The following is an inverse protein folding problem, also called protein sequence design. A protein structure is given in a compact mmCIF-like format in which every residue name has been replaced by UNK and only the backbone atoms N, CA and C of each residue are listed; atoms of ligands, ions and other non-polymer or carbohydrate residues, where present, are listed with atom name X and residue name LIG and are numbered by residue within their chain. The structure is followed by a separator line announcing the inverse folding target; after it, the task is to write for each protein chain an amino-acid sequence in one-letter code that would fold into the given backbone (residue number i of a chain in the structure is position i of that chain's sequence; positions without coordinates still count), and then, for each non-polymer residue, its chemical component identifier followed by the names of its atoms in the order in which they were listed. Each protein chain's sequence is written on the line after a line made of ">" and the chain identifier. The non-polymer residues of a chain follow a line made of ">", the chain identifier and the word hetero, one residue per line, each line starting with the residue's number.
data_IF_236734492273
#
_entry.id   IF_236734492273
#
_cell.length_a   1.000
_cell.length_b   1.000
_cell.length_c   1.000
_cell.angle_alpha   90.00
_cell.angle_beta   90.00
_cell.angle_gamma   90.00
#
_symmetry.space_group_name_H-M   'P 1'
#
loop_
_entity.id
_entity.type
_entity.pdbx_description
1 polymer ?
#
# COMPACT_ATOMS: atom_id res chain seq x y z
N UNK A 1 -37.79 -5.41 -12.80
CA UNK A 1 -36.96 -4.31 -12.93
C UNK A 1 -35.82 -4.17 -11.40
N UNK A 2 -34.53 -4.29 -12.61
CA UNK A 2 -33.33 -4.68 -11.11
C UNK A 2 -33.20 -3.49 -10.40
N UNK A 3 -33.34 -3.78 -8.83
CA UNK A 3 -33.10 -2.43 -8.37
C UNK A 3 -31.53 -1.98 -8.45
N UNK A 4 -31.15 -1.16 -9.14
CA UNK A 4 -29.98 -0.14 -9.05
C UNK A 4 -29.66 -0.47 -7.54
N UNK A 5 -28.94 -0.97 -7.26
CA UNK A 5 -28.29 -1.55 -5.85
C UNK A 5 -27.61 0.49 -5.31
N UNK A 6 -27.44 0.63 -4.76
CA UNK A 6 -26.42 2.03 -3.74
C UNK A 6 -25.89 2.37 -4.76
N UNK A 7 -24.80 3.02 -5.43
CA UNK A 7 -23.64 3.55 -6.03
C UNK A 7 -22.55 3.19 -4.81
N UNK A 8 -21.70 2.68 -4.58
CA UNK A 8 -20.33 2.38 -3.86
C UNK A 8 -19.39 3.81 -4.17
N UNK A 9 -19.38 4.52 -2.81
CA UNK A 9 -18.42 5.55 -2.53
C UNK A 9 -16.77 4.92 -2.38
N UNK A 10 -15.93 5.89 -2.21
CA UNK A 10 -14.72 5.65 -1.28
C UNK A 10 -14.29 6.81 -1.20
N UNK A 11 -13.38 6.40 -0.63
CA UNK A 11 -12.64 7.58 0.80
C UNK A 11 -11.36 7.12 1.01
N UNK A 12 -9.72 8.27 0.33
CA UNK A 12 -8.67 7.75 0.60
C UNK A 12 -8.51 8.45 1.99
N UNK A 13 -8.00 7.71 3.10
CA UNK A 13 -7.51 8.06 4.17
C UNK A 13 -5.67 7.66 4.50
N UNK A 14 -5.34 9.43 4.35
CA UNK A 14 -4.06 9.54 3.82
C UNK A 14 -3.27 9.84 5.32
N UNK A 15 -2.61 9.14 6.09
CA UNK A 15 -1.55 9.34 7.50
C UNK A 15 -0.19 9.32 6.99
N UNK A 16 -0.01 10.49 7.55
CA UNK A 16 1.37 10.98 7.16
C UNK A 16 2.17 9.95 7.82
N UNK A 17 3.85 10.35 6.77
CA UNK A 17 4.76 9.32 7.94
C UNK A 17 4.85 9.63 8.88
N UNK A 18 5.91 8.54 9.64
CA UNK A 18 6.38 8.93 11.07
C UNK A 18 7.92 8.45 10.92
N UNK A 19 8.89 9.21 12.04
CA UNK A 19 10.09 9.02 12.47
C UNK A 19 10.33 7.97 12.47
N UNK A 20 11.55 6.72 11.68
CA UNK A 20 11.89 5.59 11.71
C UNK A 20 12.97 5.69 13.32
N UNK A 21 13.18 4.70 13.92
CA UNK A 21 14.06 4.08 14.83
C UNK A 21 15.20 3.46 14.54
N UNK A 22 15.88 4.34 13.48
CA UNK A 22 17.02 3.51 13.19
C UNK A 22 18.46 4.38 12.83
N UNK A 23 19.53 3.71 13.25
CA UNK A 23 20.93 4.31 13.56
C UNK A 23 21.30 5.13 11.80
N UNK A 24 20.57 4.49 10.79
CA UNK A 24 20.77 5.24 9.64
C UNK A 24 20.43 6.50 9.03
N UNK A 25 20.73 7.32 8.65
CA UNK A 25 20.32 8.85 8.20
C UNK A 25 20.31 9.06 7.06
N UNK A 26 19.63 10.04 6.64
CA UNK A 26 19.88 10.69 5.02
C UNK A 26 20.93 11.40 4.78
N UNK A 27 21.71 11.55 3.35
CA UNK A 27 22.54 12.00 2.98
C UNK A 27 23.10 13.57 4.24
N UNK A 28 21.97 13.78 3.94
CA UNK A 28 22.17 15.73 4.60
C UNK A 28 21.96 15.70 6.42
N UNK A 29 21.89 14.57 7.10
CA UNK A 29 22.09 13.65 8.23
C UNK A 29 20.76 13.71 9.22
N UNK A 30 19.66 14.21 8.37
CA UNK A 30 18.14 14.45 8.76
C UNK A 30 17.69 12.91 9.01
N UNK A 31 16.59 12.62 10.01
CA UNK A 31 15.88 11.43 10.31
C UNK A 31 15.21 10.78 9.24
N UNK A 32 15.00 9.68 8.55
CA UNK A 32 14.68 8.86 7.90
C UNK A 32 12.74 8.85 8.33
N UNK A 33 12.51 8.99 7.74
CA UNK A 33 11.01 9.56 7.65
C UNK A 33 9.84 8.36 6.63
N UNK A 34 9.35 7.48 7.51
CA UNK A 34 8.29 6.61 6.58
C UNK A 34 7.76 7.78 5.73
N UNK A 35 7.14 6.52 4.15
CA UNK A 35 6.22 7.14 3.34
C UNK A 35 4.91 7.50 4.30
N UNK A 36 3.97 8.67 3.76
CA UNK A 36 2.82 8.58 3.89
C UNK A 36 2.18 7.37 3.40
N UNK A 37 1.18 7.14 4.44
CA UNK A 37 0.37 5.73 3.96
C UNK A 37 -0.94 5.71 3.69
N UNK A 38 -1.71 5.09 2.74
CA UNK A 38 -3.13 5.48 2.11
C UNK A 38 -4.23 4.34 2.76
N UNK A 39 -4.87 4.41 3.54
CA UNK A 39 -5.61 3.35 4.04
C UNK A 39 -7.20 3.49 2.89
N UNK A 40 -7.63 3.00 1.96
CA UNK A 40 -8.75 3.52 1.31
C UNK A 40 -10.28 2.82 2.06
N UNK A 41 -11.25 3.51 2.45
CA UNK A 41 -12.62 2.86 2.49
C UNK A 41 -13.38 2.87 1.74
N UNK A 42 -13.90 1.65 1.27
CA UNK A 42 -14.83 1.62 -0.25
C UNK A 42 -16.37 1.38 0.94
N UNK A 43 -17.03 1.99 0.62
CA UNK A 43 -18.37 1.92 0.92
C UNK A 43 -19.90 1.99 0.04
N UNK A 44 -21.27 0.74 0.57
CA UNK A 44 -22.17 1.25 -0.01
C UNK A 44 -23.21 2.26 1.07
N UNK A 45 -24.30 1.07 1.28
CA UNK A 45 -25.20 1.43 2.05
C UNK A 45 -25.26 1.35 3.49
N UNK A 46 -24.56 -0.35 3.61
CA UNK A 46 -24.68 -0.27 5.41
C UNK A 46 -23.42 -0.65 5.54
N UNK A 47 -22.51 -1.45 4.63
CA UNK A 47 -20.94 -2.18 4.64
C UNK A 47 -20.27 -1.52 3.85
N UNK A 48 -18.93 -1.30 4.31
CA UNK A 48 -17.58 -0.71 3.90
C UNK A 48 -16.71 -1.92 4.25
N UNK A 49 -15.92 -2.02 3.20
CA UNK A 49 -14.43 -2.36 3.28
C UNK A 49 -12.98 -1.42 3.42
N UNK A 50 -12.47 -1.93 4.26
CA UNK A 50 -10.72 -1.05 4.27
C UNK A 50 -10.24 -1.87 3.93
N UNK A 51 -9.13 -1.14 2.76
CA UNK A 51 -7.90 -1.83 2.49
C UNK A 51 -7.08 -0.69 2.82
N UNK A 52 -6.05 -1.85 3.13
CA UNK A 52 -4.70 -1.46 3.40
C UNK A 52 -4.98 -0.99 5.55
N UNK A 53 -4.80 -1.49 6.46
CA UNK A 53 -5.22 -0.95 7.51
C UNK A 53 -3.19 -0.33 8.07
N UNK A 54 -3.39 1.15 8.48
CA UNK A 54 -1.57 1.27 9.02
C UNK A 54 -1.26 0.36 10.28
N UNK A 55 -0.09 1.07 10.12
CA UNK A 55 1.35 0.46 11.29
C UNK A 55 1.02 0.85 12.64
N UNK A 56 0.83 2.44 12.78
CA UNK A 56 0.92 2.79 14.03
C UNK A 56 -0.11 3.23 14.76
N UNK A 57 -0.19 3.37 16.10
CA UNK A 57 -1.45 3.59 16.73
C UNK A 57 -1.74 5.14 16.74
N UNK A 58 -1.27 5.97 16.24
CA UNK A 58 -1.38 7.49 15.53
C UNK A 58 -2.11 7.38 14.48
N UNK A 59 -1.25 6.79 13.38
CA UNK A 59 -2.15 6.69 12.16
C UNK A 59 -3.66 5.87 12.28
N UNK A 60 -3.33 4.70 12.98
CA UNK A 60 -4.43 4.01 12.76
C UNK A 60 -5.98 4.99 13.78
N UNK A 61 -5.47 5.72 14.65
CA UNK A 61 -6.87 6.55 15.47
C UNK A 61 -6.93 7.77 14.14
N UNK A 62 -6.09 7.84 13.27
CA UNK A 62 -6.88 8.90 12.10
C UNK A 62 -7.29 8.18 11.05
N UNK A 63 -7.34 6.94 10.70
CA UNK A 63 -7.92 6.06 9.50
C UNK A 63 -9.34 5.66 10.44
N UNK A 64 -9.38 5.54 12.06
CA UNK A 64 -10.49 4.93 12.68
C UNK A 64 -11.29 6.16 13.14
N UNK A 65 -10.92 7.44 12.82
CA UNK A 65 -11.99 8.60 12.52
C UNK A 65 -12.70 8.71 11.60
N UNK A 66 -11.93 8.26 10.39
CA UNK A 66 -12.38 8.39 9.06
C UNK A 66 -13.95 6.79 8.81
N UNK A 67 -13.44 5.96 9.01
CA UNK A 67 -14.31 4.87 9.48
C UNK A 67 -15.72 5.32 10.68
N UNK A 68 -15.53 5.82 11.31
CA UNK A 68 -16.04 6.37 12.20
C UNK A 68 -17.00 7.54 11.87
N UNK A 69 -17.03 8.32 10.50
CA UNK A 69 -17.38 9.58 10.20
C UNK A 69 -18.18 8.80 9.00
N UNK A 70 -17.71 7.67 8.30
CA UNK A 70 -18.64 7.23 7.49
C UNK A 70 -19.78 6.37 7.65
N UNK A 71 -20.06 6.12 9.12
CA UNK A 71 -20.95 5.51 10.28
C UNK A 71 -21.53 4.28 9.53
N UNK A 72 -20.27 3.92 8.80
CA UNK A 72 -20.66 2.02 8.24
C UNK A 72 -20.59 0.95 9.11
N UNK A 73 -21.10 -0.31 8.96
CA UNK A 73 -20.50 -1.31 9.44
C UNK A 73 -18.96 -1.65 8.60
N UNK A 74 -18.23 -1.83 9.17
CA UNK A 74 -16.99 -2.82 8.83
C UNK A 74 -16.94 -4.22 8.98
N UNK A 75 -17.13 -4.67 7.56
CA UNK A 75 -17.61 -5.79 7.06
C UNK A 75 -16.34 -6.36 6.63
N UNK A 76 -15.59 -6.25 6.40
CA UNK A 76 -14.25 -6.73 5.24
C UNK A 76 -12.80 -5.68 5.10
N UNK A 77 -12.49 -6.38 5.47
CA UNK A 77 -11.01 -5.83 5.26
C UNK A 77 -10.28 -6.47 4.31
N UNK A 78 -9.33 -6.00 3.24
CA UNK A 78 -8.90 -6.57 1.96
C UNK A 78 -7.34 -5.83 2.12
N UNK A 79 -5.98 -7.10 2.28
CA UNK A 79 -4.61 -6.24 2.13
C UNK A 79 -3.97 -6.60 0.84
N UNK A 80 -3.22 -6.04 0.45
CA UNK A 80 -3.28 -5.76 -1.00
C UNK A 80 -1.37 -6.85 -1.16
N UNK A 81 -0.36 -6.79 -0.02
CA UNK A 81 0.48 -6.96 0.12
C UNK A 81 1.01 -7.55 1.62
N UNK A 82 1.94 -8.02 1.80
CA UNK A 82 2.62 -8.81 3.35
C UNK A 82 3.20 -7.11 3.96
N UNK A 83 3.59 -6.23 3.45
CA UNK A 83 4.06 -5.53 4.34
C UNK A 83 3.97 -4.62 5.77
N UNK A 84 4.36 -4.87 6.69
CA UNK A 84 3.08 -4.92 8.24
C UNK A 84 2.35 -3.01 8.09
N UNK A 85 2.94 -2.25 7.57
CA UNK A 85 2.38 -0.71 6.98
C UNK A 85 1.30 -1.03 6.53
N UNK A 86 0.55 -1.97 5.95
CA UNK A 86 -0.69 -2.20 5.07
C UNK A 86 -1.44 -3.49 6.02
N UNK A 87 -1.24 -3.62 7.33
CA UNK A 87 -2.29 -4.37 7.88
C UNK A 87 -2.27 -5.02 9.21
N UNK A 88 -1.12 -4.14 9.61
CA UNK A 88 -0.75 -4.47 11.17
C UNK A 88 -2.04 -3.75 12.06
N UNK A 89 -2.82 -2.51 11.45
CA UNK A 89 -3.94 -2.64 12.28
C UNK A 89 -5.13 -2.62 12.41
N UNK A 90 -4.94 -4.16 11.08
CA UNK A 90 -6.39 -4.58 11.61
C UNK A 90 -7.33 -5.35 12.85
N UNK A 91 -6.21 -5.82 13.79
CA UNK A 91 -6.60 -5.95 14.96
C UNK A 91 -7.72 -4.85 15.71
N UNK A 92 -6.83 -3.53 15.72
CA UNK A 92 -7.57 -2.17 16.68
C UNK A 92 -8.72 -2.64 15.92
N UNK A 93 -8.65 -1.86 14.22
CA UNK A 93 -9.96 -1.55 13.14
C UNK A 93 -11.24 -2.24 13.81
N UNK A 94 -10.72 -3.87 13.68
CA UNK A 94 -11.98 -4.76 13.81
C UNK A 94 -12.67 -4.73 15.09
N UNK A 95 -11.54 -4.42 15.78
CA UNK A 95 -12.12 -4.32 17.44
C UNK A 95 -13.17 -3.05 17.88
N UNK A 96 -13.36 -2.46 16.78
CA UNK A 96 -14.09 -1.12 17.21
C UNK A 96 -14.65 -0.70 16.31
N UNK A 97 -14.45 -1.67 15.31
CA UNK A 97 -15.81 -1.30 13.58
C UNK A 97 -16.03 -2.51 13.49
N UNK A 98 -15.60 -3.60 13.51
CA UNK A 98 -16.16 -4.87 13.36
C UNK A 98 -17.11 -5.53 14.10
N UNK A 99 -17.54 -6.71 13.57
CA UNK A 99 -18.21 -7.51 14.09
C UNK A 99 -18.05 -9.10 13.91
N UNK A 100 -18.67 -10.10 14.76
CA UNK A 100 -18.13 -11.77 14.40
C UNK A 100 -18.19 -12.18 13.12
N UNK A 101 -18.97 -11.41 12.31
CA UNK A 101 -19.10 -11.89 11.00
C UNK A 101 -17.76 -10.73 9.88
N UNK A 102 -16.91 -9.86 10.80
CA UNK A 102 -16.08 -9.27 9.74
C UNK A 102 -15.22 -10.17 9.19
N UNK A 103 -14.55 -10.00 7.70
CA UNK A 103 -13.53 -10.83 7.46
C UNK A 103 -12.56 -10.14 6.98
N UNK A 104 -11.19 -10.42 6.78
CA UNK A 104 -10.02 -10.09 6.26
C UNK A 104 -9.58 -11.04 5.15
N UNK A 105 -9.55 -10.37 4.22
CA UNK A 105 -9.10 -10.83 3.12
C UNK A 105 -7.99 -10.51 2.19
N UNK A 106 -6.86 -11.39 1.95
CA UNK A 106 -5.53 -11.47 0.97
C UNK A 106 -5.59 -12.52 0.31
N UNK A 107 -5.38 -12.49 -1.12
CA UNK A 107 -4.63 -14.02 -1.96
C UNK A 107 -3.89 -14.60 -0.61
N UNK A 108 -3.53 -15.75 -1.11
CA UNK A 108 -2.68 -17.43 -0.42
C UNK A 108 -1.13 -16.57 -0.63
N UNK A 109 -0.67 -15.69 -1.58
CA UNK A 109 1.04 -15.54 -2.11
C UNK A 109 0.83 -14.09 -0.74
N UNK A 110 -0.09 -13.39 -0.48
CA UNK A 110 -0.12 -12.51 0.41
C UNK A 110 -0.03 -12.97 2.18
N UNK A 111 -0.76 -13.43 1.86
CA UNK A 111 -1.09 -14.22 3.49
C UNK A 111 0.31 -15.23 3.82
N UNK A 112 1.01 -15.95 2.77
CA UNK A 112 2.32 -16.44 3.13
C UNK A 112 3.19 -15.03 3.62
N UNK A 113 3.21 -14.29 3.01
CA UNK A 113 4.17 -12.95 3.68
C UNK A 113 4.15 -12.28 4.79
N UNK A 114 2.29 -12.17 4.52
CA UNK A 114 1.90 -12.07 6.46
C UNK A 114 2.49 -12.20 7.32
N UNK A 115 2.32 -13.90 7.01
CA UNK A 115 3.09 -14.74 8.13
C UNK A 115 4.67 -14.39 8.55
N UNK A 116 5.45 -14.56 7.31
CA UNK A 116 7.01 -14.29 7.71
C UNK A 116 6.79 -13.40 8.49
N UNK A 117 6.00 -11.79 8.09
CA UNK A 117 6.21 -10.68 8.57
C UNK A 117 6.16 -10.75 10.22
N UNK A 118 4.28 -11.38 11.01
CA UNK A 118 4.39 -11.73 11.91
C UNK A 118 5.64 -12.43 12.92
N UNK A 119 6.03 -13.55 12.27
CA UNK A 119 6.90 -14.19 13.23
C UNK A 119 8.25 -13.77 13.23
N UNK A 120 8.47 -12.10 12.31
CA UNK A 120 10.00 -11.10 12.61
C UNK A 120 9.05 -9.80 13.01
N UNK A 121 8.00 -10.15 13.64
CA UNK A 121 7.51 -8.45 14.65
C UNK A 121 8.23 -7.69 15.58
N UNK A 122 8.47 -8.61 15.92
CA UNK A 122 9.65 -7.95 17.40
C UNK A 122 10.69 -7.71 17.00
N UNK A 123 11.55 -7.77 16.00
CA UNK A 123 13.18 -7.63 15.81
C UNK A 123 12.93 -6.77 14.40
N UNK A 124 12.07 -6.88 13.69
CA UNK A 124 11.45 -5.86 12.65
C UNK A 124 10.84 -4.31 12.64
N UNK A 125 9.97 -4.43 11.82
CA UNK A 125 8.99 -3.32 11.77
C UNK A 125 8.89 -2.91 13.08
N UNK A 126 8.33 -3.25 14.27
CA UNK A 126 7.53 -3.19 15.61
C UNK A 126 9.53 -2.10 16.30
N UNK A 127 10.37 -2.73 16.40
CA UNK A 127 11.62 -2.20 16.96
C UNK A 127 12.00 -1.01 16.16
N UNK A 128 11.43 -0.86 14.54
CA UNK A 128 12.09 0.24 13.73
C UNK A 128 10.95 1.39 14.00
N UNK A 129 9.72 1.50 14.65
CA UNK A 129 8.29 2.36 14.31
C UNK A 129 8.26 2.17 15.61
N UNK A 130 7.81 3.84 15.94
CA UNK A 130 7.19 3.92 17.40
C UNK A 130 5.98 3.76 17.45
N UNK A 131 5.47 3.03 18.07
CA UNK A 131 4.02 3.35 18.41
C UNK A 131 2.99 2.01 17.64
N UNK A 132 3.83 1.04 17.14
CA UNK A 132 3.09 -0.12 16.96
C UNK A 132 1.98 -0.85 17.77
N UNK A 133 1.01 -1.13 17.36
CA UNK A 133 -0.09 -1.63 18.45
C UNK A 133 0.96 -2.93 18.91
N UNK A 134 0.57 -3.07 20.44
CA UNK A 134 1.16 -4.73 20.83
C UNK A 134 0.20 -5.77 20.91
N UNK A 135 -1.09 -5.45 20.06
CA UNK A 135 -1.90 -6.58 19.88
C UNK A 135 -1.57 -7.28 18.89
N UNK A 136 -1.86 -8.49 18.72
CA UNK A 136 -1.64 -9.51 17.22
C UNK A 136 -2.69 -9.40 15.96
N UNK A 137 -2.30 -8.95 14.99
CA UNK A 137 -2.89 -8.19 13.74
C UNK A 137 -3.53 -9.78 13.30
N UNK A 138 -4.42 -9.26 12.88
CA UNK A 138 -5.37 -10.38 12.16
C UNK A 138 -4.98 -11.04 10.93
N UNK A 139 -4.59 -12.13 10.88
CA UNK A 139 -4.16 -12.80 9.48
C UNK A 139 -5.34 -12.90 8.75
N UNK A 140 -5.26 -12.40 7.64
CA UNK A 140 -6.49 -12.51 6.43
C UNK A 140 -6.43 -14.40 6.20
N UNK A 141 -7.67 -14.49 5.85
CA UNK A 141 -7.96 -15.55 5.02
C UNK A 141 -8.47 -15.74 3.44
N UNK A 142 -8.33 -16.45 2.53
CA UNK A 142 -7.80 -16.66 1.29
C UNK A 142 -9.32 -15.71 0.57
N UNK A 143 -8.80 -14.56 -0.15
CA UNK A 143 -10.29 -13.83 -0.91
C UNK A 143 -10.84 -14.94 -2.11
N UNK A 144 -12.04 -15.13 -2.36
CA UNK A 144 -12.67 -16.43 -2.83
C UNK A 144 -12.35 -15.88 -4.29
N UNK A 145 -12.40 -16.92 -4.80
CA UNK A 145 -11.60 -16.84 -6.48
C UNK A 145 -12.59 -15.49 -7.52
N UNK A 146 -13.62 -15.69 -7.34
CA UNK A 146 -14.64 -14.84 -7.79
C UNK A 146 -14.75 -13.54 -7.74
N UNK A 147 -14.10 -13.29 -6.67
CA UNK A 147 -14.19 -11.98 -5.77
C UNK A 147 -15.30 -11.90 -4.77
N UNK A 148 -15.70 -11.10 -3.66
CA UNK A 148 -16.53 -10.93 -2.67
C UNK A 148 -17.49 -9.49 -3.09
N UNK A 149 -18.38 -9.77 -1.82
CA UNK A 149 -19.54 -8.82 -2.49
C UNK A 149 -19.89 -7.54 -1.28
N UNK A 150 -19.92 -6.28 -1.75
CA UNK A 150 -20.15 -5.03 -1.26
C UNK A 150 -21.65 -4.76 -1.40
N UNK A 151 -22.85 -4.65 -0.61
CA UNK A 151 -24.04 -3.79 -0.98
C UNK A 151 -24.25 -4.36 -2.48
N UNK A 152 -24.40 -5.83 -3.07
CA UNK A 152 -24.17 -6.16 -4.05
C UNK A 152 -23.57 -5.69 -5.42
N UNK A 153 -22.28 -5.24 -5.42
CA UNK A 153 -21.30 -4.82 -6.14
C UNK A 153 -20.20 -5.99 -5.53
N UNK A 154 -19.18 -6.40 -6.94
CA UNK A 154 -18.45 -7.44 -6.34
C UNK A 154 -16.91 -6.58 -6.42
N UNK A 155 -16.41 -7.13 -5.49
CA UNK A 155 -14.82 -7.21 -5.38
C UNK A 155 -13.79 -7.79 -5.87
N UNK A 156 -12.69 -7.54 -6.85
CA UNK A 156 -11.74 -8.86 -6.85
C UNK A 156 -10.31 -8.28 -6.73
N UNK A 157 -9.85 -9.37 -6.30
CA UNK A 157 -7.97 -9.08 -6.02
C UNK A 157 -7.58 -9.66 -7.58
N UNK A 158 -6.61 -8.87 -8.04
CA UNK A 158 -5.62 -8.88 -9.09
C UNK A 158 -4.49 -8.90 -8.56
N UNK A 159 -3.85 -10.41 -8.79
CA UNK A 159 -2.33 -10.47 -9.09
C UNK A 159 -1.86 -9.41 -9.56
N UNK A 160 -0.59 -8.92 -8.88
CA UNK A 160 0.11 -8.17 -9.67
C UNK A 160 1.77 -8.87 -9.80
N UNK A 161 2.27 -9.70 -8.76
CA UNK A 161 3.52 -10.44 -9.02
C UNK A 161 4.49 -9.70 -7.82
N UNK A 162 5.44 -9.87 -8.30
CA UNK A 162 6.16 -9.19 -7.87
C UNK A 162 6.56 -7.16 -8.06
N UNK A 163 6.41 -6.58 -7.00
CA UNK A 163 6.61 -5.08 -6.56
C UNK A 163 7.52 -4.72 -5.93
N UNK A 164 7.31 -3.73 -4.78
CA UNK A 164 8.40 -3.94 -4.05
C UNK A 164 8.54 -4.80 -3.14
N UNK A 165 7.30 -5.49 -3.17
CA UNK A 165 7.24 -7.25 -2.52
C UNK A 165 7.03 -8.64 -3.31
N UNK A 166 7.47 -9.44 -2.65
CA UNK A 166 6.63 -10.53 -3.58
C UNK A 166 4.80 -10.88 -3.55
N UNK A 167 4.52 -11.31 -4.27
CA UNK A 167 2.67 -11.63 -4.00
C UNK A 167 1.70 -10.25 -3.71
N UNK A 168 2.41 -9.66 -4.61
CA UNK A 168 1.52 -8.31 -4.33
C UNK A 168 0.27 -8.42 -5.16
N UNK A 169 -0.70 -7.67 -4.79
CA UNK A 169 -2.03 -7.55 -5.40
C UNK A 169 -2.05 -6.09 -5.47
N UNK A 170 -3.93 -6.06 -6.04
CA UNK A 170 -4.96 -4.63 -6.02
C UNK A 170 -6.01 -5.43 -5.94
N UNK A 171 -6.81 -4.30 -5.02
CA UNK A 171 -8.34 -4.45 -5.15
C UNK A 171 -8.89 -4.15 -6.44
N UNK A 172 -9.70 -4.59 -7.29
CA UNK A 172 -10.34 -3.78 -8.61
C UNK A 172 -11.91 -3.75 -7.89
N UNK A 173 -12.39 -3.13 -8.55
CA UNK A 173 -14.05 -2.23 -8.03
C UNK A 173 -14.41 -1.89 -9.26
N UNK A 174 -14.82 -2.74 -9.99
CA UNK A 174 -15.68 -2.67 -11.26
C UNK A 174 -16.88 -1.45 -11.42
N UNK A 175 -17.94 -1.87 -10.69
CA UNK A 175 -18.67 -1.01 -10.88
C UNK A 175 -18.68 0.63 -10.62
N UNK A 176 -17.67 0.78 -9.98
CA UNK A 176 -17.35 2.73 -10.09
C UNK A 176 -15.79 2.72 -10.75
N UNK A 177 -15.09 1.73 -11.36
CA UNK A 177 -13.89 1.77 -11.65
C UNK A 177 -12.44 1.76 -11.24
N UNK A 178 -12.60 1.91 -10.16
CA UNK A 178 -11.82 1.86 -9.12
C UNK A 178 -10.70 0.64 -8.78
N UNK A 179 -9.34 0.94 -8.73
CA UNK A 179 -8.29 -0.02 -8.59
C UNK A 179 -7.61 0.94 -7.64
N UNK A 180 -7.46 -0.08 -6.14
CA UNK A 180 -6.82 0.40 -4.85
C UNK A 180 -5.60 -0.48 -5.17
N UNK A 181 -4.31 0.06 -5.71
CA UNK A 181 -3.48 -0.55 -6.22
C UNK A 181 -2.34 -0.84 -5.46
N UNK A 182 -2.27 -0.45 -3.83
CA UNK A 182 -0.76 -0.44 -2.51
C UNK A 182 0.20 -0.30 -3.50
N UNK A 183 0.96 -0.95 -3.13
CA UNK A 183 2.60 -0.53 -3.38
C UNK A 183 2.98 -0.87 -5.28
N UNK A 184 1.84 -1.25 -5.75
CA UNK A 184 2.38 -1.38 -7.38
C UNK A 184 2.12 0.36 -8.08
N UNK A 185 1.77 0.93 -7.15
CA UNK A 185 1.75 2.21 -7.76
C UNK A 185 2.19 3.46 -6.48
N UNK A 186 2.78 4.55 -6.19
CA UNK A 186 3.29 5.66 -5.79
C UNK A 186 2.66 6.90 -6.50
N UNK A 187 2.07 8.12 -5.45
CA UNK A 187 1.88 9.39 -5.70
C UNK A 187 2.22 10.04 -5.49
N UNK A 188 3.50 10.97 -6.20
CA UNK A 188 3.82 11.95 -5.80
C UNK A 188 4.65 11.58 -4.35
N UNK A 189 4.83 10.55 -4.39
CA UNK A 189 6.31 10.37 -3.31
C UNK A 189 7.26 9.50 -3.94
N UNK A 190 8.17 9.31 -3.34
CA UNK A 190 9.45 8.41 -3.58
C UNK A 190 9.01 7.27 -3.16
N UNK A 191 9.48 6.16 -3.84
CA UNK A 191 9.38 4.66 -4.26
C UNK A 191 10.23 3.82 -3.15
N UNK A 192 9.45 2.86 -2.48
CA UNK A 192 10.41 1.41 -1.91
C UNK A 192 10.79 0.93 -3.18
N UNK A 193 12.22 0.48 -2.63
CA UNK A 193 12.76 -0.32 -4.16
C UNK A 193 13.69 -1.82 -3.50
N UNK A 194 13.81 -1.59 -1.90
CA UNK A 194 14.67 -2.81 -1.54
C UNK A 194 14.89 -3.67 -2.02
N UNK A 195 13.62 -4.59 -2.29
CA UNK A 195 13.26 -5.65 -2.54
C UNK A 195 13.31 -6.16 -4.39
N UNK A 196 14.18 -5.03 -5.37
CA UNK A 196 13.16 -4.74 -6.45
C UNK A 196 15.01 -5.42 -7.33
N UNK A 197 15.95 -6.14 -6.44
CA UNK A 197 17.26 -6.52 -7.19
C UNK A 197 17.04 -8.04 -8.36
N UNK A 198 17.72 -8.68 -8.82
CA UNK A 198 17.65 -9.57 -9.20
C UNK A 198 16.42 -9.38 -10.65
N UNK A 199 16.20 -8.40 -11.46
CA UNK A 199 15.08 -8.74 -11.89
C UNK A 199 13.97 -7.89 -11.76
N UNK A 200 13.59 -7.51 -10.46
CA UNK A 200 12.20 -7.46 -9.33
C UNK A 200 11.64 -5.51 -10.02
N UNK A 201 12.59 -4.60 -10.47
CA UNK A 201 12.16 -3.81 -10.56
C UNK A 201 11.73 -3.79 -12.33
N UNK A 202 12.02 -4.83 -13.29
CA UNK A 202 11.37 -5.03 -14.16
C UNK A 202 10.14 -6.15 -13.61
N UNK A 203 10.20 -6.84 -13.23
CA UNK A 203 8.68 -7.65 -12.59
C UNK A 203 7.97 -6.47 -12.30
N UNK A 204 8.06 -5.18 -11.65
CA UNK A 204 7.26 -4.24 -11.21
C UNK A 204 6.40 -3.91 -12.43
N UNK A 205 7.09 -3.42 -12.93
CA UNK A 205 6.36 -2.76 -14.97
C UNK A 205 5.39 -3.86 -15.39
N UNK A 206 5.94 -4.95 -15.39
CA UNK A 206 4.67 -6.18 -15.87
C UNK A 206 3.68 -6.10 -14.23
N UNK A 207 3.80 -5.95 -13.31
CA UNK A 207 2.52 -5.69 -12.47
C UNK A 207 1.71 -4.24 -12.31
N UNK A 208 2.19 -3.50 -13.20
CA UNK A 208 1.94 -2.21 -13.43
C UNK A 208 0.86 -2.39 -14.80
N UNK A 209 1.59 -3.02 -15.71
CA UNK A 209 0.69 -3.54 -17.04
C UNK A 209 -0.54 -4.30 -16.58
N UNK A 210 -0.65 -4.97 -15.91
CA UNK A 210 -1.83 -5.65 -15.45
C UNK A 210 -2.63 -4.99 -14.69
N UNK A 211 -2.67 -4.04 -13.84
CA UNK A 211 -3.58 -3.01 -13.35
C UNK A 211 -4.11 -2.02 -14.75
N UNK A 212 -3.09 -1.07 -15.56
CA UNK A 212 -3.46 -0.97 -16.64
C UNK A 212 -4.17 -1.34 -17.78
N UNK A 213 -4.45 -2.77 -17.67
CA UNK A 213 -5.19 -3.59 -18.52
C UNK A 213 -6.46 -3.44 -18.43
N UNK A 214 -6.84 -3.47 -16.83
CA UNK A 214 -8.12 -3.50 -16.52
C UNK A 214 -8.92 -1.79 -16.91
N UNK A 215 -7.98 -1.13 -17.48
CA UNK A 215 -8.56 0.59 -18.27
C UNK A 215 -9.04 1.36 -16.66
N UNK A 216 -8.75 1.69 -15.67
CA UNK A 216 -9.32 1.54 -14.37
C UNK A 216 -9.62 4.01 -15.18
N UNK A 217 -10.69 4.22 -13.99
CA UNK A 217 -11.16 5.18 -14.22
C UNK A 217 -10.17 6.54 -13.13
N UNK A 218 -10.11 5.46 -11.68
CA UNK A 218 -9.01 6.30 -10.44
C UNK A 218 -8.34 4.66 -10.02
N UNK A 219 -7.20 5.47 -9.95
CA UNK A 219 -6.22 4.32 -9.04
C UNK A 219 -5.57 5.50 -7.72
N UNK A 220 -6.21 4.08 -6.76
CA UNK A 220 -5.24 4.78 -5.28
C UNK A 220 -4.07 3.77 -5.41
N UNK A 221 -2.87 4.83 -5.03
CA UNK A 221 -1.75 4.33 -4.56
C UNK A 221 -1.70 4.07 -2.85
N UNK A 222 -0.69 2.92 -2.47
CA UNK A 222 -0.48 2.48 -1.17
C UNK A 222 0.29 3.09 -0.39
N UNK A 223 1.06 4.55 -1.15
CA UNK A 223 1.42 5.42 -0.72
C UNK A 223 1.34 6.67 -1.48
N UNK A 224 1.01 7.73 -1.06
CA UNK A 224 0.75 8.90 -1.71
C UNK A 224 0.69 10.36 -0.56
N UNK A 225 1.09 11.56 -1.87
CA UNK A 225 1.12 12.52 -1.79
C UNK A 225 -0.88 13.26 -1.34
N UNK A 226 -0.97 13.13 -0.42
CA UNK A 226 -2.53 13.88 0.15
C UNK A 226 -3.47 15.16 -0.79
N UNK A 227 -2.74 15.38 -1.20
CA UNK A 227 -2.66 16.41 -1.84
C UNK A 227 -3.18 16.16 -3.54
N UNK A 228 -2.70 15.26 -4.39
CA UNK A 228 -2.91 14.34 -5.67
C UNK A 228 -4.22 13.56 -5.80
N UNK A 229 -4.71 14.24 -7.02
CA UNK A 229 -5.90 12.84 -7.09
C UNK A 229 -5.38 11.76 -7.58
N UNK A 230 -6.53 10.84 -7.12
CA UNK A 230 -6.28 9.52 -7.67
C UNK A 230 -6.47 9.57 -9.63
N UNK A 231 -5.95 9.84 -10.24
CA UNK A 231 -5.42 9.81 -11.39
C UNK A 231 -5.08 8.68 -11.69
N UNK A 232 -5.92 7.83 -12.89
CA UNK A 232 -4.80 6.61 -13.43
C UNK A 232 -3.66 6.82 -14.00
N UNK A 233 -2.91 8.19 -14.56
CA UNK A 233 -1.72 8.80 -14.77
C UNK A 233 -0.42 8.18 -13.67
N UNK A 234 -0.86 7.97 -12.49
CA UNK A 234 0.17 7.67 -11.78
C UNK A 234 0.70 6.44 -12.01
N UNK A 235 0.01 5.48 -12.95
CA UNK A 235 0.49 4.13 -13.30
C UNK A 235 1.82 4.33 -14.62
N UNK A 236 1.28 5.68 -15.21
CA UNK A 236 2.58 5.65 -15.99
C UNK A 236 4.13 6.36 -15.32
N UNK A 237 3.53 7.32 -14.40
CA UNK A 237 4.42 8.09 -13.53
C UNK A 237 5.61 6.90 -12.41
N UNK A 238 4.75 6.02 -12.00
CA UNK A 238 5.56 4.93 -11.12
C UNK A 238 6.43 4.23 -12.25
N UNK A 239 5.72 4.06 -13.40
CA UNK A 239 6.58 3.19 -14.63
C UNK A 239 8.14 4.34 -15.11
N UNK A 240 7.64 5.39 -15.19
CA UNK A 240 8.90 6.25 -15.72
C UNK A 240 9.93 6.41 -14.45
N UNK A 241 9.69 7.00 -13.08
CA UNK A 241 10.28 6.52 -11.88
C UNK A 241 11.24 4.82 -11.96
N UNK A 242 10.76 3.64 -11.93
CA UNK A 242 11.28 2.63 -12.18
C UNK A 242 12.36 2.50 -13.47
N UNK A 243 11.91 2.98 -14.77
CA UNK A 243 12.28 2.99 -15.91
C UNK A 243 13.85 4.00 -15.61
N UNK A 244 13.87 4.90 -14.90
CA UNK A 244 14.59 5.87 -14.77
C UNK A 244 15.92 5.11 -13.52
N UNK A 245 15.23 4.68 -12.26
CA UNK A 245 15.91 3.51 -11.79
C UNK A 245 16.90 2.48 -12.58
N UNK A 246 16.22 2.08 -12.75
CA UNK A 246 16.41 0.77 -13.49
C UNK A 246 17.81 1.14 -14.64
N UNK A 247 17.62 2.25 -15.49
CA UNK A 247 18.66 3.22 -16.34
C UNK A 247 20.10 3.71 -15.10
N UNK A 248 19.57 4.12 -14.44
CA UNK A 248 20.62 4.49 -13.48
C UNK A 248 21.35 3.08 -12.90
N UNK A 249 21.09 2.46 -12.05
CA UNK A 249 21.54 1.50 -12.02
C UNK A 249 22.32 0.37 -12.87
N UNK A 250 22.35 0.20 -14.30
CA UNK A 250 22.82 -0.03 -14.84
C UNK A 250 24.56 0.62 -15.13
N UNK A 251 24.77 1.48 -14.55
CA UNK A 251 25.85 2.64 -14.40
C UNK A 251 26.58 2.05 -13.53
N UNK A 252 26.07 1.18 -12.42
CA UNK A 252 26.85 0.55 -11.26
C UNK A 252 27.04 1.83 -10.01
N UNK A 253 26.04 2.69 -10.14
CA UNK A 253 26.72 4.24 -9.77
C UNK A 253 27.03 3.58 -7.37
N UNK A 254 27.86 4.66 -7.02
CA UNK A 254 27.45 4.74 -5.43
C UNK A 254 25.66 4.85 -5.34
N UNK A 255 25.42 4.63 -4.05
CA UNK A 255 24.43 4.58 -3.05
C UNK A 255 23.67 6.25 -3.48
N UNK A 256 25.13 7.17 -2.94
CA UNK A 256 25.22 8.32 -3.04
C UNK A 256 24.68 9.17 -4.56
N UNK A 257 25.69 8.54 -5.56
CA UNK A 257 25.64 9.14 -7.05
C UNK A 257 23.79 8.30 -7.36
N UNK A 258 23.52 7.14 -7.07
CA UNK A 258 21.99 6.68 -7.83
C UNK A 258 21.09 7.74 -7.04
N UNK A 259 21.27 7.81 -5.22
CA UNK A 259 19.98 9.33 -4.67
C UNK A 259 20.16 10.50 -5.55
N UNK A 260 21.03 11.01 -5.53
CA UNK A 260 21.72 12.49 -6.18
C UNK A 260 20.94 12.45 -7.84
N UNK A 261 21.00 11.37 -8.88
CA UNK A 261 20.57 11.28 -10.10
C UNK A 261 18.79 11.38 -10.04
N UNK A 262 18.58 10.55 -9.23
CA UNK A 262 17.07 10.20 -9.10
C UNK A 262 16.45 11.33 -8.35
N UNK A 263 17.15 12.00 -7.18
CA UNK A 263 16.65 13.50 -7.17
C UNK A 263 16.87 14.56 -7.92
N UNK A 264 16.97 14.66 -8.89
CA UNK A 264 17.51 15.67 -9.86
C UNK A 264 16.20 15.29 -11.30
N UNK A 265 16.10 14.32 -11.16
CA UNK A 265 14.84 13.50 -12.14
C UNK A 265 13.65 13.81 -11.24
N UNK A 266 12.95 13.73 -10.50
CA UNK A 266 12.49 13.24 -9.12
C UNK A 266 12.08 14.08 -8.08
N UNK A 267 12.74 15.04 -8.02
CA UNK A 267 13.00 15.92 -6.39
C UNK A 267 11.71 16.93 -6.34
N UNK A 268 10.56 16.84 -6.68
CA UNK A 268 9.19 17.47 -6.59
C UNK A 268 8.47 16.38 -5.84
N UNK A 269 9.09 15.12 -5.46
CA UNK A 269 8.22 13.58 -5.13
C UNK A 269 8.36 14.03 -3.54
N UNK A 270 7.05 13.72 -2.59
CA UNK A 270 7.35 13.79 -0.97
C UNK A 270 8.57 12.59 -0.49
N UNK A 271 9.21 12.56 0.44
CA UNK A 271 9.79 12.12 1.10
C UNK A 271 10.91 10.89 0.51
N UNK A 272 12.40 11.25 0.43
CA UNK A 272 13.52 11.02 -0.09
C UNK A 272 13.63 9.96 0.97
N UNK A 273 13.26 9.48 1.56
CA UNK A 273 13.73 8.33 2.97
C UNK A 273 13.96 6.48 2.33
N UNK A 274 12.83 6.33 1.79
CA UNK A 274 12.52 5.58 0.99
C UNK A 274 13.50 5.15 -0.43
N UNK A 275 13.50 5.87 -1.15
CA UNK A 275 14.79 6.17 -1.95
C UNK A 275 16.26 5.98 -2.10
N UNK A 276 16.44 6.52 -0.46
CA UNK A 276 17.70 6.48 0.40
C UNK A 276 18.19 5.39 0.46
N UNK A 277 16.76 4.56 1.30
CA UNK A 277 16.88 3.76 1.85
C UNK A 277 17.08 2.27 0.48
N UNK A 278 16.63 2.40 -0.30
CA UNK A 278 16.43 0.99 -1.84
C UNK A 278 17.82 1.43 -2.26
N UNK A 279 18.30 2.70 -2.56
CA UNK A 279 20.16 2.57 -3.17
C UNK A 279 21.27 2.17 -2.23
N UNK A 280 20.62 2.15 -0.51
CA UNK A 280 21.79 1.24 0.14
C UNK A 280 21.63 -0.22 -0.21
N UNK A 281 20.55 -0.34 -0.20
CA UNK A 281 20.17 -1.81 -0.37
C UNK A 281 20.40 -2.59 -1.48
N UNK A 282 20.22 -2.02 -2.61
CA UNK A 282 19.85 -2.55 -3.88
C UNK A 282 21.64 -2.67 -4.64
N UNK A 283 22.57 -1.57 -3.80
CA UNK A 283 23.96 -1.25 -4.14
C UNK A 283 25.36 -1.79 -2.94
N UNK A 284 24.28 -2.61 -2.03
CA UNK A 284 25.12 -3.32 -1.04
C UNK A 284 26.29 -3.88 -1.80
#
# INVERSE_FOLDING_TARGET
>A
MAELGSRLSYEVLVSDGVPRKIDLRMPNGEEIVSSPISSTLIYGERDAVLVDPPLTNGQIAQVADGVARSGKRLAFVYITHGHPDHWFGTASLLERFGDADSVVYATEGTIRQMRVQLEGKEEGFAKSFPGVPQNTPVLAVPVPADGFWLDGHVLRAVETGHTDTDDSTALHVPSIGLVVAGDVAYNGVHQMMLEGGDGGLEAWLAGIDRIAALNPRLVVAGHKNKNLPDDPKILDETRQYLRDAIRILAGKPTPLEFFDEMMKLHGDRLNPGPLWYSGLGLLA
#
